data_IF_001892095315
#
_entry.id   IF_001892095315
#
_cell.length_a   1.000
_cell.length_b   1.000
_cell.length_c   1.000
_cell.angle_alpha   90.00
_cell.angle_beta   90.00
_cell.angle_gamma   90.00
#
_symmetry.space_group_name_H-M   'P 1'
#
loop_
_entity.id
_entity.type
_entity.pdbx_description
1 polymer ?
#
# COMPACT_ATOMS: atom_id res chain seq x y z
N UNK A 1 12.64 10.82 8.16
CA UNK A 1 13.76 11.66 6.78
C UNK A 1 14.06 10.03 6.24
N UNK A 2 14.39 10.95 4.92
CA UNK A 2 14.93 10.24 3.37
C UNK A 2 16.68 10.28 3.64
N UNK A 3 17.29 8.85 3.81
CA UNK A 3 19.01 8.58 3.85
C UNK A 3 19.09 7.77 2.86
N UNK A 4 20.17 8.31 1.76
CA UNK A 4 21.18 6.80 1.14
C UNK A 4 21.61 6.10 2.34
N UNK A 5 21.78 4.99 2.04
CA UNK A 5 22.13 4.08 2.94
C UNK A 5 23.19 2.77 1.96
N UNK A 6 24.31 2.13 2.38
CA UNK A 6 24.91 1.43 1.31
C UNK A 6 24.38 0.25 1.98
N UNK A 7 23.72 -0.59 0.66
CA UNK A 7 23.26 -1.66 0.51
C UNK A 7 23.51 -3.06 1.58
N UNK A 8 25.01 -3.02 1.71
CA UNK A 8 25.62 -4.17 2.28
C UNK A 8 25.91 -3.90 3.71
N UNK A 9 24.90 -2.62 4.38
CA UNK A 9 24.86 -2.51 5.60
C UNK A 9 23.49 -3.24 6.33
N UNK A 10 22.50 -3.52 5.22
CA UNK A 10 21.06 -4.38 4.96
C UNK A 10 21.72 -5.42 4.98
N UNK A 11 20.82 -6.59 5.57
CA UNK A 11 19.90 -7.70 4.86
C UNK A 11 19.54 -8.15 3.35
N UNK A 12 20.08 -6.82 2.70
CA UNK A 12 19.28 -6.84 1.29
C UNK A 12 20.57 -6.27 0.09
N UNK A 13 21.79 -6.65 0.81
CA UNK A 13 22.95 -6.45 -0.22
C UNK A 13 22.91 -7.53 -1.47
N UNK A 14 22.74 -8.74 -1.35
CA UNK A 14 22.69 -9.51 -2.53
C UNK A 14 21.44 -9.45 -2.97
N UNK A 15 20.20 -8.87 -2.76
CA UNK A 15 19.53 -8.98 -3.24
C UNK A 15 19.71 -7.44 -4.50
N UNK A 16 19.82 -6.54 -3.85
CA UNK A 16 20.61 -4.83 -4.69
C UNK A 16 21.47 -5.39 -5.56
N UNK A 17 22.66 -6.02 -5.39
CA UNK A 17 23.43 -6.51 -6.69
C UNK A 17 22.68 -7.28 -8.04
N UNK A 18 22.11 -8.37 -7.46
CA UNK A 18 21.27 -9.02 -8.36
C UNK A 18 20.50 -8.67 -9.44
N UNK A 19 19.28 -7.60 -8.53
CA UNK A 19 17.94 -7.19 -9.26
C UNK A 19 17.72 -5.81 -9.34
N UNK A 20 19.04 -4.71 -9.11
CA UNK A 20 19.03 -3.36 -9.35
C UNK A 20 19.27 -2.91 -10.49
N UNK A 21 19.52 -3.62 -11.56
CA UNK A 21 19.98 -3.84 -12.55
C UNK A 21 19.26 -4.23 -13.62
N UNK A 22 18.04 -5.51 -13.20
CA UNK A 22 17.01 -6.43 -13.51
C UNK A 22 16.07 -5.09 -14.52
N UNK A 23 15.87 -6.10 -15.92
CA UNK A 23 14.95 -4.91 -16.50
C UNK A 23 13.80 -5.29 -16.00
N UNK A 24 13.25 -6.16 -14.90
CA UNK A 24 12.02 -6.35 -15.00
C UNK A 24 12.27 -6.93 -13.25
N UNK A 25 12.37 -5.94 -12.42
CA UNK A 25 12.37 -6.16 -10.72
C UNK A 25 11.28 -6.15 -9.58
N UNK A 26 10.19 -6.23 -10.71
CA UNK A 26 8.77 -6.28 -9.56
C UNK A 26 8.29 -7.29 -9.69
N UNK A 27 7.78 -8.37 -8.41
CA UNK A 27 7.06 -9.05 -8.33
C UNK A 27 5.71 -8.60 -7.49
N UNK A 28 4.56 -9.54 -8.50
CA UNK A 28 3.30 -9.07 -7.45
C UNK A 28 2.77 -11.07 -7.25
N UNK A 29 2.08 -10.75 -5.57
CA UNK A 29 1.45 -11.77 -5.38
C UNK A 29 -0.24 -11.35 -4.88
N UNK A 30 -0.66 -12.61 -5.55
CA UNK A 30 -2.29 -11.64 -5.02
C UNK A 30 -2.76 -13.21 -3.80
N UNK A 31 -3.33 -12.70 -2.92
CA UNK A 31 -3.56 -13.89 -2.03
C UNK A 31 -5.65 -12.96 -1.91
N UNK A 32 -6.43 -13.99 -1.74
CA UNK A 32 -7.70 -13.61 -0.94
C UNK A 32 -7.93 -13.72 0.41
N UNK A 33 -8.42 -12.61 0.91
CA UNK A 33 -8.79 -12.04 2.49
C UNK A 33 -10.19 -12.09 2.62
N UNK A 34 -10.21 -12.55 4.09
CA UNK A 34 -11.44 -12.75 4.40
C UNK A 34 -11.29 -11.09 5.42
N UNK A 35 -12.53 -10.10 4.63
CA UNK A 35 -12.74 -9.07 5.20
C UNK A 35 -14.09 -8.13 5.75
N UNK A 36 -14.79 -10.01 6.51
CA UNK A 36 -16.03 -10.01 7.00
C UNK A 36 -16.06 -8.58 8.23
N UNK A 37 -15.07 -9.03 8.81
CA UNK A 37 -14.82 -8.40 10.50
C UNK A 37 -14.58 -6.69 9.63
N UNK A 38 -13.85 -6.57 8.77
CA UNK A 38 -13.44 -4.61 8.41
C UNK A 38 -14.54 -4.50 7.90
N UNK A 39 -15.40 -5.30 7.15
CA UNK A 39 -16.63 -4.55 6.09
C UNK A 39 -18.14 -4.39 7.65
N UNK A 40 -18.06 -5.37 8.79
CA UNK A 40 -18.83 -4.81 9.58
C UNK A 40 -18.29 -3.50 10.71
N UNK A 41 -17.34 -3.57 10.59
CA UNK A 41 -16.77 -2.29 11.30
C UNK A 41 -16.95 -1.30 10.72
N UNK A 42 -16.59 -0.96 9.05
CA UNK A 42 -16.56 0.11 8.32
C UNK A 42 -18.35 0.17 8.07
N UNK A 43 -19.04 -0.36 8.71
CA UNK A 43 -20.25 0.05 8.63
C UNK A 43 -21.24 0.64 10.04
N UNK A 44 -20.90 -0.15 11.09
CA UNK A 44 -20.86 0.28 12.26
C UNK A 44 -20.29 1.37 13.23
N UNK A 45 -19.35 1.78 12.18
CA UNK A 45 -18.55 3.31 13.02
C UNK A 45 -18.90 4.22 11.51
N UNK A 46 -19.84 4.07 10.62
CA UNK A 46 -19.52 4.94 9.46
C UNK A 46 -18.55 5.15 8.81
N UNK A 47 -17.63 4.19 8.97
CA UNK A 47 -16.13 4.86 8.12
C UNK A 47 -15.77 4.39 6.63
N UNK A 48 -15.37 4.64 5.98
CA UNK A 48 -15.21 4.25 4.46
C UNK A 48 -14.15 2.65 4.54
N UNK A 49 -14.74 1.54 3.47
CA UNK A 49 -14.02 1.14 3.45
C UNK A 49 -12.55 0.93 3.31
N UNK A 50 -12.72 1.53 2.44
CA UNK A 50 -11.33 1.78 1.49
C UNK A 50 -10.08 2.06 2.72
N UNK A 51 -11.05 3.49 3.63
CA UNK A 51 -9.96 4.11 3.95
C UNK A 51 -9.43 3.12 5.79
N UNK A 52 -10.17 2.49 5.67
CA UNK A 52 -9.86 1.31 6.97
C UNK A 52 -8.96 0.50 6.62
N UNK A 53 -9.22 -0.21 5.07
CA UNK A 53 -8.34 -1.05 4.54
C UNK A 53 -6.81 -0.29 4.03
N UNK A 54 -6.96 0.99 4.02
CA UNK A 54 -5.61 1.67 3.88
C UNK A 54 -4.60 1.74 5.27
N UNK A 55 -5.62 1.97 6.12
CA UNK A 55 -4.97 1.69 7.20
C UNK A 55 -4.37 0.81 8.15
N UNK A 56 -5.30 -0.32 7.47
CA UNK A 56 -4.87 -2.09 8.12
C UNK A 56 -3.36 -2.00 7.67
N UNK A 57 -3.16 -1.75 6.13
CA UNK A 57 -2.22 -1.69 5.06
C UNK A 57 -0.83 -0.84 6.01
N UNK A 58 -0.98 0.27 6.27
CA UNK A 58 -0.21 1.10 6.82
C UNK A 58 0.44 0.42 7.86
N UNK A 59 -0.64 -0.62 9.18
CA UNK A 59 -0.37 -0.68 10.20
C UNK A 59 0.15 -2.19 10.22
N UNK A 60 0.39 -3.14 9.23
CA UNK A 60 0.88 -4.08 8.69
C UNK A 60 2.36 -3.54 8.50
N UNK A 61 2.29 -2.79 7.42
CA UNK A 61 3.54 -2.58 6.81
C UNK A 61 4.65 -1.99 7.62
N UNK A 62 3.87 -0.97 8.75
CA UNK A 62 4.90 -0.53 9.97
C UNK A 62 5.34 -1.19 10.78
N UNK A 63 5.32 -2.51 10.75
CA UNK A 63 5.59 -3.55 11.61
C UNK A 63 6.93 -4.32 10.81
N UNK A 64 7.19 -3.71 9.72
CA UNK A 64 8.21 -4.40 8.73
C UNK A 64 9.38 -3.99 8.83
N UNK A 65 10.38 -3.73 8.52
CA UNK A 65 11.44 -2.85 8.76
C UNK A 65 11.76 -2.70 6.67
N UNK A 66 11.28 -3.79 5.88
CA UNK A 66 11.55 -4.28 4.89
C UNK A 66 10.86 -2.91 3.63
N UNK A 67 9.16 -1.93 4.56
CA UNK A 67 9.04 -1.38 3.86
C UNK A 67 9.39 0.11 4.25
N UNK A 68 10.37 0.11 4.93
CA UNK A 68 11.47 1.69 5.43
C UNK A 68 12.51 1.30 4.17
N UNK A 69 12.49 0.48 3.41
CA UNK A 69 13.67 0.71 2.17
C UNK A 69 13.42 0.87 0.86
N UNK A 70 13.60 1.79 0.25
CA UNK A 70 13.17 1.91 -0.98
C UNK A 70 14.06 1.93 -2.33
N UNK A 71 14.57 1.12 -3.20
CA UNK A 71 15.68 0.82 -4.33
C UNK A 71 15.34 2.16 -5.08
N UNK A 72 15.74 3.23 -5.47
CA UNK A 72 15.00 4.39 -6.31
C UNK A 72 17.07 4.35 -7.05
N UNK A 73 16.48 4.87 -8.48
CA UNK A 73 17.23 5.67 -8.99
C UNK A 73 18.94 4.81 -8.79
N UNK A 74 19.38 3.39 -8.48
CA UNK A 74 20.74 2.90 -8.89
C UNK A 74 20.90 2.66 -6.95
N UNK A 75 20.23 3.17 -6.09
CA UNK A 75 20.53 3.55 -4.80
C UNK A 75 19.95 3.12 -3.61
N UNK A 76 20.02 2.70 -2.40
CA UNK A 76 18.73 2.10 -1.53
C UNK A 76 18.37 3.34 -0.82
N UNK A 77 17.53 3.60 -0.25
CA UNK A 77 16.89 4.71 0.32
C UNK A 77 16.17 3.92 1.62
N UNK A 78 16.81 4.56 3.12
CA UNK A 78 15.80 4.34 4.31
C UNK A 78 15.05 5.80 4.63
N UNK A 79 13.97 5.13 4.81
CA UNK A 79 12.80 5.87 5.49
C UNK A 79 12.57 5.77 7.06
N UNK A 80 12.20 6.90 8.01
CA UNK A 80 11.64 6.67 9.36
C UNK A 80 10.21 6.68 9.14
N UNK A 81 9.27 7.34 8.09
CA UNK A 81 8.01 7.00 8.34
C UNK A 81 7.70 6.84 7.06
N UNK A 82 6.38 6.02 7.53
CA UNK A 82 5.39 5.62 6.10
C UNK A 82 4.56 6.54 5.56
N UNK A 83 3.96 6.63 4.35
CA UNK A 83 2.84 7.03 3.88
C UNK A 83 1.56 6.00 2.81
N UNK A 84 0.60 6.40 3.03
CA UNK A 84 -0.41 5.48 2.02
C UNK A 84 -0.81 6.22 0.92
N UNK A 85 -0.66 5.88 -0.29
CA UNK A 85 -1.15 7.12 -1.82
C UNK A 85 -2.46 6.06 -1.49
N UNK A 86 -3.09 7.17 -1.99
CA UNK A 86 -4.51 6.96 -2.18
C UNK A 86 -5.13 7.63 -3.49
N UNK A 87 -5.23 6.57 -4.63
CA UNK A 87 -6.28 7.18 -5.81
C UNK A 87 -7.72 7.94 -5.74
N UNK A 88 -7.82 8.77 -6.34
CA UNK A 88 -9.01 9.63 -6.10
C UNK A 88 -9.77 10.03 -7.26
N UNK A 89 -11.14 9.61 -8.00
CA UNK A 89 -11.66 10.28 -9.19
C UNK A 89 -11.90 11.84 -8.67
N UNK A 90 -11.53 12.52 -9.15
CA UNK A 90 -11.71 13.87 -9.35
C UNK A 90 -13.27 14.59 -9.78
N UNK A 91 -13.76 15.82 -9.56
CA UNK A 91 -14.88 16.38 -9.96
C UNK A 91 -14.95 16.61 -11.77
N UNK A 92 -13.58 16.38 -12.54
CA UNK A 92 -13.45 16.89 -13.88
C UNK A 92 -13.69 15.44 -14.85
N UNK A 93 -13.86 14.27 -14.04
CA UNK A 93 -13.82 12.75 -14.47
C UNK A 93 -12.28 12.40 -14.59
N UNK A 94 -11.14 12.77 -13.83
CA UNK A 94 -9.87 12.25 -14.12
C UNK A 94 -9.67 11.51 -13.24
N UNK A 95 -8.66 11.31 -12.56
CA UNK A 95 -8.13 11.01 -10.91
C UNK A 95 -6.71 11.47 -10.75
N UNK A 96 -6.87 11.98 -9.49
CA UNK A 96 -5.63 12.40 -8.67
C UNK A 96 -5.23 11.79 -7.26
N UNK A 97 -3.87 11.50 -6.94
CA UNK A 97 -3.85 11.15 -5.90
C UNK A 97 -3.62 11.95 -4.51
N UNK A 98 -3.37 11.07 -3.64
CA UNK A 98 -2.81 12.36 -2.75
C UNK A 98 -1.86 11.41 -1.40
N UNK A 99 -0.77 11.33 -0.76
CA UNK A 99 -0.16 10.68 0.28
C UNK A 99 -0.55 10.86 1.11
N UNK A 100 -1.20 10.16 2.61
CA UNK A 100 -1.62 10.16 3.95
C UNK A 100 -0.66 9.73 4.58
N UNK A 101 0.13 10.77 5.69
CA UNK A 101 0.95 10.04 6.74
C UNK A 101 0.39 9.24 7.40
N UNK A 102 1.01 8.35 7.84
CA UNK A 102 0.50 6.82 8.50
C UNK A 102 0.74 6.90 10.11
N UNK A 103 -0.20 6.96 10.53
CA UNK A 103 -0.13 6.71 12.15
C UNK A 103 -0.84 5.21 12.65
N UNK A 104 -0.67 5.09 13.86
CA UNK A 104 -0.56 4.05 14.55
C UNK A 104 -2.32 4.13 15.31
N UNK A 105 -2.65 5.61 15.43
CA UNK A 105 -4.03 5.29 15.99
C UNK A 105 -4.94 5.98 14.52
N UNK A 106 -5.83 4.85 14.64
CA UNK A 106 -7.19 5.37 13.49
C UNK A 106 -7.80 6.36 13.95
N UNK A 107 -8.18 6.52 14.91
CA UNK A 107 -8.53 8.51 15.03
C UNK A 107 -8.39 9.28 14.74
N UNK A 108 -6.35 9.73 14.61
CA UNK A 108 -6.04 10.59 13.95
C UNK A 108 -5.69 10.60 12.73
N UNK A 109 -5.77 8.86 12.27
CA UNK A 109 -5.25 8.87 10.74
C UNK A 109 -6.92 9.52 9.82
N UNK A 110 -7.89 9.04 10.46
CA UNK A 110 -9.63 9.40 9.43
C UNK A 110 -9.54 10.68 9.44
N UNK A 111 -9.52 11.83 9.67
CA UNK A 111 -9.86 12.64 9.70
C UNK A 111 -9.03 13.40 8.68
N UNK A 112 -7.29 12.65 8.31
CA UNK A 112 -6.03 13.48 7.12
C UNK A 112 -6.89 12.72 6.11
N UNK A 113 -6.81 11.60 6.10
CA UNK A 113 -7.72 10.69 4.79
C UNK A 113 -8.38 11.00 3.94
N UNK A 114 -9.70 11.63 5.04
CA UNK A 114 -11.24 12.63 4.46
C UNK A 114 -10.59 13.72 3.93
N UNK A 115 -9.67 14.83 5.01
CA UNK A 115 -9.58 15.61 4.09
C UNK A 115 -8.41 15.92 2.86
N UNK A 116 -7.43 14.90 2.89
CA UNK A 116 -6.62 14.61 1.65
C UNK A 116 -7.10 14.50 0.11
N UNK A 117 -7.99 13.24 0.73
CA UNK A 117 -8.76 12.64 -0.27
C UNK A 117 -10.14 13.71 -1.17
N UNK A 118 -10.29 14.35 -0.44
CA UNK A 118 -11.68 15.30 -0.63
C UNK A 118 -10.51 16.42 -1.06
N UNK A 119 -9.70 16.67 -0.83
CA UNK A 119 -8.78 18.42 -1.29
C UNK A 119 -8.51 17.67 -2.75
N UNK A 120 -7.61 16.86 -2.78
CA UNK A 120 -7.52 15.77 -4.47
C UNK A 120 -8.60 16.04 -5.13
N UNK A 121 -9.67 15.21 -5.20
CA UNK A 121 -11.23 15.29 -5.78
C UNK A 121 -11.87 16.98 -6.25
N UNK A 122 -11.32 17.90 -5.33
CA UNK A 122 -11.99 18.84 -5.59
C UNK A 122 -11.22 19.81 -6.19
N UNK A 123 -9.65 19.76 -5.91
CA UNK A 123 -8.96 20.65 -6.57
C UNK A 123 -8.12 20.51 -7.93
N UNK A 124 -8.73 18.74 -8.35
CA UNK A 124 -7.97 18.47 -9.69
C UNK A 124 -6.36 18.20 -9.55
N UNK A 125 -6.15 17.96 -8.05
CA UNK A 125 -4.39 18.11 -8.07
C UNK A 125 -3.91 17.41 -7.01
N UNK A 126 -2.97 16.35 -7.66
CA UNK A 126 -2.06 15.63 -6.58
C UNK A 126 -1.36 16.34 -5.46
N UNK A 127 -1.43 15.28 -3.95
CA UNK A 127 -0.17 15.99 -3.13
C UNK A 127 0.41 15.00 -2.76
N UNK A 128 1.66 15.13 -2.38
CA UNK A 128 2.45 14.30 -2.31
C UNK A 128 3.64 14.49 -0.85
N UNK A 129 4.22 13.72 -0.48
CA UNK A 129 5.02 13.80 0.42
C UNK A 129 6.34 13.39 0.85
N UNK A 130 7.53 14.37 0.83
CA UNK A 130 8.89 13.75 0.42
C UNK A 130 9.87 12.99 1.18
N UNK A 131 9.49 12.85 2.34
CA UNK A 131 10.10 12.36 3.60
C UNK A 131 9.80 10.89 4.65
N UNK A 132 8.67 10.37 3.27
CA UNK A 132 8.19 9.34 3.93
C UNK A 132 8.36 7.97 2.49
N UNK A 133 8.45 6.57 3.17
CA UNK A 133 8.31 5.65 1.99
C UNK A 133 6.43 5.53 2.00
N UNK A 134 6.35 5.85 0.63
CA UNK A 134 5.03 5.71 0.22
C UNK A 134 4.73 3.92 -0.32
N UNK A 135 3.54 3.70 0.55
CA UNK A 135 2.99 2.70 -0.27
C UNK A 135 1.69 2.79 -1.26
N UNK A 136 2.02 2.60 -2.45
CA UNK A 136 0.98 3.05 -3.38
C UNK A 136 -0.56 2.18 -2.89
N UNK A 137 -1.82 2.68 -3.11
CA UNK A 137 -3.17 2.22 -3.26
C UNK A 137 -3.95 2.02 -4.36
N UNK A 138 -4.63 1.38 -4.94
CA UNK A 138 -5.47 1.73 -6.28
C UNK A 138 -6.77 0.66 -5.93
N UNK A 139 -7.79 1.24 -5.85
CA UNK A 139 -9.01 0.61 -5.67
C UNK A 139 -10.47 0.73 -6.36
N UNK A 140 -10.27 -0.64 -7.47
CA UNK A 140 -11.32 -0.95 -8.98
C UNK A 140 -12.43 -1.06 -8.20
N UNK A 141 -13.76 -0.37 -7.25
CA UNK A 141 -14.61 -0.73 -6.82
C UNK A 141 -15.86 -0.85 -7.50
N UNK A 142 -15.79 -0.92 -9.06
CA UNK A 142 -16.61 -0.58 -9.76
C UNK A 142 -16.69 -2.18 -10.50
N UNK A 143 -15.75 -2.93 -9.84
CA UNK A 143 -15.99 -4.12 -10.70
C UNK A 143 -15.62 -5.45 -9.49
N UNK A 144 -14.97 -7.00 -9.20
CA UNK A 144 -14.85 -7.92 -9.34
C UNK A 144 -14.08 -8.39 -9.87
N UNK A 145 -12.56 -8.35 -9.03
CA UNK A 145 -11.09 -8.84 -9.72
C UNK A 145 -10.84 -10.13 -8.89
N UNK A 146 -9.99 -10.73 -9.75
CA UNK A 146 -9.51 -11.81 -9.38
C UNK A 146 -8.16 -12.04 -8.77
N UNK A 147 -7.54 -10.76 -9.76
CA UNK A 147 -5.81 -10.12 -9.52
C UNK A 147 -6.06 -8.96 -10.49
N UNK A 148 -4.64 -8.48 -10.07
CA UNK A 148 -4.24 -7.00 -10.47
C UNK A 148 -2.77 -7.25 -10.85
N UNK A 149 -2.12 -6.89 -11.97
CA UNK A 149 -0.88 -6.87 -12.03
C UNK A 149 -0.52 -5.56 -12.70
N UNK A 150 0.43 -4.47 -11.91
CA UNK A 150 0.59 -3.60 -12.08
C UNK A 150 1.71 -3.51 -13.05
N UNK A 151 1.66 -2.49 -13.97
CA UNK A 151 2.87 -1.57 -14.90
C UNK A 151 4.37 -1.62 -13.86
N UNK A 152 5.12 -2.01 -14.38
CA UNK A 152 6.64 -2.03 -14.15
C UNK A 152 7.16 -0.49 -14.93
N UNK A 153 7.85 0.17 -13.88
CA UNK A 153 8.63 1.27 -13.94
C UNK A 153 9.81 1.42 -13.31
N UNK A 154 10.80 1.39 -13.84
CA UNK A 154 12.01 1.90 -13.21
C UNK A 154 12.29 3.57 -12.07
N UNK A 155 11.04 4.04 -12.83
CA UNK A 155 10.76 5.57 -11.86
C UNK A 155 10.38 5.47 -10.72
N UNK A 156 9.47 4.04 -10.68
CA UNK A 156 8.57 4.24 -9.25
C UNK A 156 8.30 2.28 -8.87
N UNK A 157 9.48 2.58 -7.56
CA UNK A 157 9.73 1.04 -7.04
C UNK A 157 9.06 0.96 -6.00
N UNK A 158 7.83 1.92 -5.81
CA UNK A 158 7.55 1.54 -4.35
C UNK A 158 6.51 0.45 -4.53
N UNK A 159 5.76 0.14 -3.37
CA UNK A 159 5.09 -1.25 -3.78
C UNK A 159 4.18 -0.66 -3.80
N UNK A 160 2.90 -1.39 -3.99
CA UNK A 160 1.42 -1.25 -4.53
C UNK A 160 0.63 -2.35 -3.98
N UNK A 161 -0.52 -1.65 -3.06
CA UNK A 161 -1.53 -2.66 -3.15
C UNK A 161 -2.90 -2.23 -3.72
N UNK A 162 -3.32 -3.50 -4.55
CA UNK A 162 -4.47 -3.23 -5.41
C UNK A 162 -6.15 -4.03 -5.10
N UNK A 163 -6.94 -3.41 -5.55
CA UNK A 163 -8.17 -4.37 -5.15
C UNK A 163 -9.11 -4.32 -5.77
N UNK A 164 -10.15 -4.86 -6.03
CA UNK A 164 -11.66 -4.56 -6.64
C UNK A 164 -12.44 -4.55 -5.94
N UNK A 165 -14.11 -4.55 -6.37
CA UNK A 165 -14.73 -4.86 -5.12
C UNK A 165 -14.45 -6.09 -4.58
N UNK A 166 -14.95 -5.94 -3.47
CA UNK A 166 -14.80 -7.33 -2.13
C UNK A 166 -16.26 -8.14 -3.12
N UNK A 167 -16.23 -9.30 -2.41
CA UNK A 167 -17.31 -10.60 -2.82
C UNK A 167 -18.23 -10.92 -1.78
N UNK A 168 -19.46 -10.83 -1.55
CA UNK A 168 -20.15 -11.00 -0.20
C UNK A 168 -20.91 -12.58 -0.64
N UNK A 169 -20.21 -13.29 0.30
CA UNK A 169 -20.25 -15.04 0.21
C UNK A 169 -21.56 -14.75 1.48
N UNK A 170 -22.15 -16.41 1.87
CA UNK A 170 -23.46 -16.34 3.00
C UNK A 170 -22.64 -16.28 4.14
N UNK A 171 -21.38 -16.43 4.75
CA UNK A 171 -20.60 -16.43 5.62
C UNK A 171 -19.73 -15.78 5.83
N UNK A 172 -18.92 -15.64 4.69
CA UNK A 172 -17.93 -14.69 4.34
C UNK A 172 -17.81 -13.39 3.78
N UNK A 173 -17.42 -12.37 3.92
CA UNK A 173 -16.92 -11.27 2.66
C UNK A 173 -15.44 -11.72 2.20
N UNK A 174 -15.42 -11.90 1.07
CA UNK A 174 -14.04 -12.31 0.37
C UNK A 174 -13.38 -11.03 -0.21
N UNK A 175 -12.37 -10.54 -0.23
CA UNK A 175 -11.40 -9.67 -0.89
C UNK A 175 -10.28 -9.98 -1.62
N UNK A 176 -9.76 -10.31 -3.08
CA UNK A 176 -8.66 -10.73 -3.45
C UNK A 176 -7.98 -9.04 -3.88
N UNK A 177 -6.37 -8.92 -3.11
CA UNK A 177 -5.48 -8.46 -3.22
C UNK A 177 -4.39 -8.44 -3.50
N UNK A 178 -4.01 -7.67 -4.52
CA UNK A 178 -2.90 -7.92 -5.45
C UNK A 178 -1.57 -6.65 -4.45
N UNK A 179 -0.61 -7.69 -3.95
CA UNK A 179 0.43 -6.77 -3.32
C UNK A 179 2.00 -7.04 -4.80
N UNK A 180 2.11 -5.68 -5.10
CA UNK A 180 3.47 -5.85 -5.92
C UNK A 180 4.88 -4.90 -5.11
N UNK A 181 5.57 -5.56 -5.33
CA UNK A 181 6.98 -5.17 -4.68
C UNK A 181 8.18 -5.05 -5.27
N UNK A 182 9.09 -4.28 -4.96
CA UNK A 182 10.37 -4.45 -6.12
C UNK A 182 11.13 -5.46 -5.12
N UNK A 183 11.70 -6.00 -5.81
CA UNK A 183 12.92 -7.46 -5.03
C UNK A 183 13.86 -6.80 -4.42
N UNK A 184 14.41 -5.89 -5.19
CA UNK A 184 15.48 -5.40 -3.66
C UNK A 184 15.00 -5.40 -2.58
N UNK A 185 13.74 -4.51 -2.28
CA UNK A 185 13.25 -4.52 -1.28
C UNK A 185 12.76 -5.61 -0.49
N UNK A 186 12.02 -6.78 -1.17
CA UNK A 186 11.72 -7.63 0.10
C UNK A 186 12.03 -9.25 -1.04
N UNK A 187 11.69 -9.99 -0.92
CA UNK A 187 12.05 -11.56 -1.53
C UNK A 187 10.16 -12.29 -1.07
N UNK A 188 9.62 -13.21 -1.62
CA UNK A 188 8.44 -13.70 -1.55
C UNK A 188 8.12 -14.14 0.02
N UNK A 189 9.12 -14.45 0.79
CA UNK A 189 9.15 -14.81 2.32
C UNK A 189 8.91 -13.40 2.98
N UNK A 190 9.06 -12.41 2.76
CA UNK A 190 8.82 -10.87 2.95
C UNK A 190 7.59 -10.60 3.23
N UNK A 191 7.14 -10.84 1.52
CA UNK A 191 5.71 -10.56 1.09
C UNK A 191 4.93 -11.77 1.37
N UNK A 192 5.44 -12.77 1.67
CA UNK A 192 3.90 -13.62 1.98
C UNK A 192 3.74 -13.31 3.71
N UNK A 193 5.02 -12.72 4.89
CA UNK A 193 4.56 -11.98 5.64
C UNK A 193 3.95 -11.07 6.11
N UNK A 194 4.27 -10.07 5.19
CA UNK A 194 3.33 -9.30 4.88
C UNK A 194 2.21 -9.79 4.73
N UNK A 195 1.35 -9.78 3.69
CA UNK A 195 0.08 -10.46 3.64
C UNK A 195 -0.55 -11.64 4.70
N UNK A 196 0.23 -12.14 5.77
CA UNK A 196 -0.31 -12.93 6.66
C UNK A 196 -0.88 -11.65 7.79
N UNK A 197 -0.06 -10.07 8.24
CA UNK A 197 0.32 -9.80 9.08
C UNK A 197 -0.82 -8.24 8.60
N UNK A 198 -0.89 -8.11 7.29
CA UNK A 198 -2.25 -7.81 6.76
C UNK A 198 -3.76 -8.38 6.98
N UNK A 199 -3.74 -9.84 7.03
CA UNK A 199 -4.54 -10.53 7.34
C UNK A 199 -5.10 -10.64 9.34
N UNK A 200 -4.27 -10.96 9.64
CA UNK A 200 -4.50 -10.37 11.20
C UNK A 200 -5.07 -8.64 11.47
N UNK A 201 -3.94 -7.66 11.61
CA UNK A 201 -4.05 -6.59 11.01
C UNK A 201 -5.69 -6.08 10.62
N UNK A 202 -6.59 -7.10 9.64
CA UNK A 202 -7.80 -6.71 9.42
C UNK A 202 -9.00 -8.15 10.28
N UNK A 203 -8.60 -9.39 11.06
CA UNK A 203 -9.20 -9.33 11.73
C UNK A 203 -8.79 -8.93 13.49
N UNK A 204 -8.52 -7.84 13.99
CA UNK A 204 -7.97 -7.53 14.75
C UNK A 204 -8.85 -6.11 15.06
N UNK A 205 -9.33 -5.41 13.57
CA UNK A 205 -9.78 -4.09 13.65
C UNK A 205 -11.13 -4.20 14.87
#
# INVERSE_FOLDING_TARGET
MKQVIDPKDTRRAQAFELWMKSPMSMVTLTKTFDVTRLRVVSRRRNIKFNLLLCWCIGKAASRMEEFYLLPEQGKLYKYDRLAINVIVNNKEGGINSCDISYTDDLESFCPDYRALTQAASMSCQSSFVDDAMVIGTSAMTSTELDSIVNQYTDQFCNPMVMWGRYRKGWLKTTLPISFQFHHVQMDGGHAARFLEELQKTINSI
#
